data_IF_186786127486
#
_entry.id   IF_186786127486
#
_cell.length_a   1.000
_cell.length_b   1.000
_cell.length_c   1.000
_cell.angle_alpha   90.00
_cell.angle_beta   90.00
_cell.angle_gamma   90.00
#
_symmetry.space_group_name_H-M   'P 1'
#
loop_
_entity.id
_entity.type
_entity.pdbx_description
1 polymer ?
#
# COMPACT_ATOMS: atom_id res chain seq x y z
N UNK A 1 28.79 -45.72 7.03
CA UNK A 1 28.83 -46.12 9.13
C UNK A 1 28.65 -44.65 9.62
N UNK A 2 28.15 -44.97 10.27
CA UNK A 2 27.30 -44.37 12.08
C UNK A 2 26.51 -43.08 11.77
N UNK A 3 25.24 -43.03 11.99
CA UNK A 3 24.64 -43.13 13.08
C UNK A 3 24.75 -42.37 14.01
N UNK A 4 24.10 -41.79 13.96
CA UNK A 4 23.87 -40.90 15.79
C UNK A 4 22.90 -39.74 15.98
N UNK A 5 21.29 -40.78 16.58
CA UNK A 5 20.32 -40.04 16.70
C UNK A 5 20.34 -39.31 17.79
N UNK A 6 19.92 -38.17 18.16
CA UNK A 6 19.76 -37.69 19.86
C UNK A 6 18.06 -36.81 19.74
N UNK A 7 17.04 -37.78 20.58
CA UNK A 7 16.05 -37.32 20.69
C UNK A 7 16.15 -36.72 21.57
N UNK A 8 14.93 -35.12 22.59
CA UNK A 8 15.08 -34.45 23.74
C UNK A 8 13.17 -34.04 23.61
N UNK A 9 12.47 -35.25 24.12
CA UNK A 9 11.69 -34.92 25.04
C UNK A 9 11.08 -33.35 24.84
N UNK A 10 9.26 -33.90 25.01
CA UNK A 10 8.56 -33.08 25.60
C UNK A 10 8.19 -32.57 26.93
N UNK A 11 7.77 -31.27 27.29
CA UNK A 11 7.17 -31.51 28.67
C UNK A 11 6.03 -30.65 27.97
N UNK A 12 4.84 -31.23 28.24
CA UNK A 12 3.30 -30.99 28.66
C UNK A 12 3.31 -29.94 30.42
N UNK A 13 2.64 -28.98 30.32
CA UNK A 13 1.94 -28.46 31.80
C UNK A 13 0.84 -28.46 31.38
N UNK A 14 -0.08 -29.85 32.30
CA UNK A 14 -1.70 -29.29 32.69
C UNK A 14 -1.68 -29.11 33.82
N UNK A 15 -2.79 -27.76 34.06
CA UNK A 15 -3.06 -27.49 34.76
C UNK A 15 -4.74 -26.19 34.75
N UNK A 16 -5.58 -26.42 34.92
CA UNK A 16 -6.39 -26.80 36.23
C UNK A 16 -8.28 -26.32 35.64
N UNK A 17 -9.23 -27.27 35.80
CA UNK A 17 -10.47 -26.82 35.84
C UNK A 17 -11.51 -26.49 36.85
N UNK A 18 -12.20 -25.35 36.67
CA UNK A 18 -13.51 -25.39 37.06
C UNK A 18 -13.86 -24.39 38.00
N UNK A 19 -14.90 -24.13 38.51
CA UNK A 19 -16.48 -23.91 37.53
C UNK A 19 -17.04 -22.86 37.77
N UNK A 20 -18.87 -23.11 37.44
CA UNK A 20 -19.91 -22.25 37.26
C UNK A 20 -20.75 -21.77 38.49
N UNK A 21 -21.43 -21.15 37.97
CA UNK A 21 -23.00 -21.49 38.46
C UNK A 21 -23.72 -20.98 37.32
N UNK A 22 -24.65 -21.49 37.19
CA UNK A 22 -26.14 -21.49 36.51
C UNK A 22 -26.91 -20.73 37.15
N UNK A 23 -28.01 -19.83 36.56
CA UNK A 23 -29.38 -19.41 36.93
C UNK A 23 -29.91 -19.28 35.78
N UNK A 24 -31.11 -19.97 35.52
CA UNK A 24 -32.63 -20.18 35.26
C UNK A 24 -33.33 -18.73 35.48
N UNK A 25 -34.52 -18.10 34.78
CA UNK A 25 -35.40 -18.38 34.55
C UNK A 25 -36.23 -18.08 33.04
N UNK A 26 -37.47 -18.60 33.09
CA UNK A 26 -38.25 -18.59 31.94
C UNK A 26 -39.39 -17.49 31.77
N UNK A 27 -39.49 -17.42 30.35
CA UNK A 27 -41.44 -16.93 30.43
C UNK A 27 -41.37 -16.77 28.65
N UNK A 28 -42.29 -17.65 27.85
CA UNK A 28 -42.87 -17.16 26.88
C UNK A 28 -43.83 -17.21 26.85
N UNK A 29 -44.82 -15.75 26.15
CA UNK A 29 -45.38 -16.36 25.43
C UNK A 29 -45.35 -16.19 23.82
N UNK A 30 -46.43 -16.86 23.21
CA UNK A 30 -46.83 -17.16 22.08
C UNK A 30 -47.75 -15.86 21.46
N UNK A 31 -47.45 -16.61 19.87
CA UNK A 31 -48.42 -16.12 18.92
C UNK A 31 -48.71 -14.72 17.65
N UNK A 32 -48.46 -15.20 16.64
CA UNK A 32 -49.06 -15.13 15.64
C UNK A 32 -48.38 -14.84 14.50
N UNK A 33 -48.37 -15.62 13.38
CA UNK A 33 -47.64 -15.52 12.06
C UNK A 33 -48.78 -14.08 11.19
N UNK A 34 -47.67 -13.43 10.44
CA UNK A 34 -47.80 -12.65 9.18
C UNK A 34 -47.15 -12.75 8.46
N UNK A 35 -46.62 -13.47 7.44
CA UNK A 35 -45.65 -13.25 6.24
C UNK A 35 -46.04 -11.90 5.33
N UNK A 36 -44.85 -11.08 6.02
CA UNK A 36 -44.01 -10.24 4.99
C UNK A 36 -43.33 -10.18 4.31
N UNK A 37 -43.24 -10.47 2.91
CA UNK A 37 -42.05 -10.39 2.09
C UNK A 37 -41.05 -9.17 2.56
N UNK A 38 -39.66 -9.12 2.44
CA UNK A 38 -38.86 -8.27 2.94
C UNK A 38 -38.64 -7.45 1.50
N UNK A 39 -38.55 -5.88 1.88
CA UNK A 39 -38.17 -5.26 0.70
C UNK A 39 -36.96 -5.25 0.02
N UNK A 40 -37.24 -5.53 -1.02
CA UNK A 40 -35.97 -4.88 -2.10
C UNK A 40 -35.31 -4.14 -1.20
N UNK A 41 -33.70 -4.33 -0.35
CA UNK A 41 -32.88 -3.07 -0.35
C UNK A 41 -32.06 -2.71 -1.30
N UNK A 42 -32.20 -1.45 -1.69
CA UNK A 42 -31.42 -1.09 -2.72
C UNK A 42 -29.82 -0.60 -2.07
N UNK A 43 -28.92 -0.83 -2.06
CA UNK A 43 -27.65 -0.92 -1.98
C UNK A 43 -27.31 1.15 -1.58
N UNK A 44 -27.68 1.48 -0.37
CA UNK A 44 -27.24 2.31 0.19
C UNK A 44 -25.57 2.87 0.37
N UNK A 45 -24.91 2.79 -0.61
CA UNK A 45 -23.49 3.32 -0.14
C UNK A 45 -23.54 4.37 0.40
N UNK A 46 -23.28 4.71 1.84
CA UNK A 46 -22.86 5.87 2.83
C UNK A 46 -21.47 6.41 2.09
N UNK A 47 -21.34 7.93 1.89
CA UNK A 47 -20.61 8.78 1.35
C UNK A 47 -20.61 9.51 2.09
N UNK A 48 -20.32 9.46 3.89
CA UNK A 48 -20.64 9.99 4.89
C UNK A 48 -19.79 11.32 4.57
N UNK A 49 -20.00 12.85 4.33
CA UNK A 49 -19.76 14.00 4.53
C UNK A 49 -19.60 14.39 5.84
N UNK A 50 -19.10 14.72 6.73
CA UNK A 50 -18.71 15.23 7.61
C UNK A 50 -19.06 17.16 7.67
N UNK A 51 -20.77 17.04 8.06
CA UNK A 51 -20.72 18.18 7.81
C UNK A 51 -20.55 19.19 9.12
N UNK A 52 -19.86 20.02 9.11
CA UNK A 52 -18.88 20.79 9.92
C UNK A 52 -17.75 22.05 9.65
N UNK A 53 -18.30 22.82 8.68
CA UNK A 53 -17.76 24.13 8.03
C UNK A 53 -18.59 24.92 6.99
N UNK A 54 -19.49 25.70 7.46
CA UNK A 54 -20.32 26.51 6.76
C UNK A 54 -19.53 27.62 5.69
N UNK A 55 -19.74 27.13 4.44
CA UNK A 55 -18.91 28.02 3.66
C UNK A 55 -20.23 28.47 2.77
N UNK A 56 -20.11 29.63 2.55
CA UNK A 56 -21.07 30.39 1.35
C UNK A 56 -21.17 29.94 0.50
N UNK A 57 -22.34 29.47 -0.50
CA UNK A 57 -22.00 29.51 -1.72
C UNK A 57 -22.37 30.45 -2.12
N UNK A 58 -21.17 30.58 -3.18
CA UNK A 58 -20.77 31.84 -4.34
C UNK A 58 -21.20 30.53 -5.35
N UNK A 59 -22.12 30.65 -6.17
CA UNK A 59 -21.77 29.83 -7.49
C UNK A 59 -21.14 30.41 -8.75
N UNK A 60 -20.21 30.10 -9.05
CA UNK A 60 -19.51 30.50 -10.08
C UNK A 60 -17.84 29.58 -10.83
N UNK A 61 -18.30 28.70 -11.02
CA UNK A 61 -17.41 27.14 -11.52
C UNK A 61 -16.69 28.19 -12.49
N UNK A 62 -15.28 28.67 -11.87
CA UNK A 62 -14.60 29.38 -12.75
C UNK A 62 -13.37 27.81 -12.21
N UNK A 63 -12.87 26.71 -12.66
CA UNK A 63 -12.04 25.62 -12.63
C UNK A 63 -10.97 26.82 -12.98
N UNK A 64 -9.69 26.89 -11.71
CA UNK A 64 -8.54 27.04 -11.90
C UNK A 64 -7.61 26.28 -13.28
N UNK A 65 -6.99 27.02 -14.36
CA UNK A 65 -6.43 26.30 -15.00
C UNK A 65 -5.57 25.03 -14.64
N UNK A 66 -5.13 25.57 -13.73
CA UNK A 66 -4.68 24.04 -12.90
C UNK A 66 -5.32 22.92 -12.61
N UNK A 67 -6.25 23.10 -11.76
CA UNK A 67 -7.11 22.13 -12.05
C UNK A 67 -7.54 21.29 -12.73
N UNK A 68 -7.81 21.90 -14.28
CA UNK A 68 -8.32 21.47 -15.31
C UNK A 68 -7.37 20.36 -16.16
N UNK A 69 -6.20 20.66 -15.73
CA UNK A 69 -4.78 20.00 -15.97
C UNK A 69 -5.06 18.84 -15.60
N UNK A 70 -5.36 19.23 -13.82
CA UNK A 70 -4.62 17.76 -13.32
C UNK A 70 -6.06 16.12 -13.18
N UNK A 71 -7.28 17.12 -14.05
CA UNK A 71 -8.38 16.31 -14.14
C UNK A 71 -8.68 15.09 -15.73
N UNK A 72 -6.93 15.50 -16.38
CA UNK A 72 -6.77 14.59 -17.60
C UNK A 72 -6.29 13.20 -16.85
N UNK A 73 -6.81 12.50 -16.61
CA UNK A 73 -6.55 10.93 -16.32
C UNK A 73 -6.55 10.24 -17.57
N UNK A 74 -6.38 9.16 -17.48
CA UNK A 74 -6.68 7.75 -18.38
C UNK A 74 -7.76 7.77 -18.86
N UNK A 75 -7.75 7.20 -20.10
CA UNK A 75 -9.44 6.93 -20.20
C UNK A 75 -9.95 5.31 -19.65
N UNK A 76 -11.05 5.88 -19.43
CA UNK A 76 -12.34 4.43 -18.99
C UNK A 76 -13.18 4.41 -19.91
N UNK A 77 -13.63 3.18 -19.60
CA UNK A 77 -15.24 3.15 -20.35
C UNK A 77 -15.82 3.55 -19.30
N UNK A 78 -16.98 4.84 -19.70
CA UNK A 78 -18.32 5.18 -18.75
C UNK A 78 -19.21 4.23 -18.54
N UNK A 79 -19.36 3.68 -18.90
CA UNK A 79 -20.60 2.67 -19.77
C UNK A 79 -20.63 1.40 -19.24
N UNK A 80 -19.09 1.37 -18.30
CA UNK A 80 -19.26 0.09 -17.27
C UNK A 80 -20.17 -0.29 -16.56
N UNK A 81 -20.58 -1.51 -16.48
CA UNK A 81 -21.53 -1.83 -15.50
C UNK A 81 -21.43 -1.58 -13.84
N UNK A 82 -22.63 -0.93 -13.16
CA UNK A 82 -22.29 -0.59 -12.25
C UNK A 82 -21.45 0.80 -11.55
N UNK A 83 -20.76 1.31 -12.98
CA UNK A 83 -19.87 2.26 -12.28
C UNK A 83 -20.59 3.47 -12.05
N UNK A 84 -19.92 3.97 -11.11
CA UNK A 84 -20.46 5.16 -9.85
C UNK A 84 -19.57 6.25 -9.79
N UNK A 85 -19.73 7.20 -10.27
CA UNK A 85 -18.58 8.88 -9.80
C UNK A 85 -19.35 8.89 -8.76
N UNK A 86 -18.20 9.08 -7.52
CA UNK A 86 -18.51 9.53 -5.85
C UNK A 86 -18.28 11.22 -6.01
N UNK A 87 -17.06 11.23 -6.71
CA UNK A 87 -16.24 12.47 -6.47
C UNK A 87 -15.62 12.81 -8.36
N UNK A 88 -15.86 14.28 -8.19
CA UNK A 88 -15.72 15.09 -9.43
C UNK A 88 -14.46 15.99 -9.01
N UNK A 89 -13.14 16.19 -9.78
CA UNK A 89 -12.15 16.90 -9.46
C UNK A 89 -11.32 16.75 -8.38
N UNK A 90 -10.65 15.86 -8.25
CA UNK A 90 -10.34 14.75 -8.97
C UNK A 90 -11.48 13.53 -9.31
N UNK A 91 -11.36 12.88 -10.60
CA UNK A 91 -12.76 11.72 -10.77
C UNK A 91 -12.12 10.16 -9.54
N UNK A 92 -13.29 10.17 -8.81
CA UNK A 92 -13.01 8.86 -7.93
C UNK A 92 -14.13 8.08 -8.16
N UNK A 93 -14.49 7.06 -8.71
CA UNK A 93 -15.64 6.23 -8.73
C UNK A 93 -15.56 4.63 -8.16
N UNK A 94 -16.38 4.20 -7.75
CA UNK A 94 -16.74 3.06 -7.33
C UNK A 94 -17.64 2.28 -8.40
N UNK A 95 -16.93 0.76 -8.36
CA UNK A 95 -18.10 -0.12 -9.17
C UNK A 95 -18.38 -1.03 -8.51
N UNK A 96 -19.67 -1.26 -8.05
CA UNK A 96 -20.70 -2.41 -7.19
C UNK A 96 -20.17 -3.57 -8.16
N UNK A 97 -20.55 -5.11 -7.85
CA UNK A 97 -20.24 -6.06 -8.69
C UNK A 97 -19.28 -6.11 -9.29
N UNK A 98 -17.78 -5.91 -8.77
CA UNK A 98 -17.11 -5.95 -10.02
C UNK A 98 -16.00 -7.23 -9.65
N UNK A 99 -16.26 -7.97 -8.77
CA UNK A 99 -16.09 -9.36 -8.80
C UNK A 99 -17.46 -10.28 -8.14
N UNK A 100 -17.74 -11.39 -8.25
CA UNK A 100 -18.43 -12.16 -7.52
C UNK A 100 -17.93 -12.63 -6.06
N UNK A 101 -18.41 -13.49 -5.33
CA UNK A 101 -18.52 -13.72 -3.87
C UNK A 101 -17.13 -14.89 -3.97
N UNK A 102 -17.41 -15.22 -5.15
CA UNK A 102 -16.96 -16.84 -5.09
C UNK A 102 -15.83 -16.42 -6.02
N UNK A 103 -15.28 -15.16 -6.71
CA UNK A 103 -14.27 -15.25 -6.83
C UNK A 103 -13.40 -14.19 -6.12
N UNK A 104 -13.74 -13.52 -5.40
CA UNK A 104 -12.89 -12.71 -4.42
C UNK A 104 -12.48 -14.23 -3.39
N UNK A 105 -13.48 -15.28 -2.81
CA UNK A 105 -13.03 -16.42 -2.63
C UNK A 105 -11.47 -16.92 -3.12
N UNK A 106 -12.06 -17.13 -4.52
CA UNK A 106 -11.05 -17.81 -5.06
C UNK A 106 -9.46 -16.94 -5.42
N UNK A 107 -9.50 -15.59 -5.26
CA UNK A 107 -8.51 -14.96 -4.91
C UNK A 107 -7.68 -14.75 -3.65
N UNK A 108 -8.67 -14.70 -2.34
CA UNK A 108 -7.91 -15.22 -1.06
C UNK A 108 -7.64 -16.39 -1.14
N UNK A 109 -7.99 -17.69 -1.63
CA UNK A 109 -7.81 -18.88 -1.49
C UNK A 109 -6.13 -18.80 -2.01
N UNK A 110 -6.29 -17.98 -3.44
CA UNK A 110 -4.78 -18.32 -4.04
C UNK A 110 -3.93 -17.73 -3.55
N UNK A 111 -4.23 -16.43 -3.03
CA UNK A 111 -3.26 -16.15 -1.74
C UNK A 111 -2.41 -16.59 -0.53
N UNK A 112 -3.51 -17.22 -0.07
CA UNK A 112 -3.15 -18.49 1.34
C UNK A 112 -2.39 -19.19 0.57
N UNK A 113 -2.83 -19.94 -0.41
CA UNK A 113 -2.11 -21.34 -1.01
C UNK A 113 -0.66 -20.77 -1.53
N UNK A 114 -0.25 -19.19 -1.87
CA UNK A 114 0.88 -19.13 -1.99
C UNK A 114 2.06 -19.24 -1.32
N UNK A 115 1.48 -19.36 -0.07
CA UNK A 115 2.61 -19.12 1.17
C UNK A 115 3.69 -18.26 0.97
N UNK A 116 3.22 -17.02 0.26
CA UNK A 116 3.94 -15.85 -0.01
C UNK A 116 3.95 -14.55 0.42
N UNK A 117 2.39 -14.78 1.53
CA UNK A 117 1.91 -13.21 2.26
C UNK A 117 3.62 -13.28 3.35
N UNK A 118 3.38 -11.78 3.09
CA UNK A 118 4.81 -11.27 3.92
C UNK A 118 4.61 -10.02 4.19
N UNK A 119 5.27 -9.59 5.02
CA UNK A 119 4.90 -7.84 5.58
C UNK A 119 5.20 -7.28 4.39
N UNK A 120 4.12 -6.26 3.72
CA UNK A 120 4.10 -5.37 2.91
C UNK A 120 5.10 -5.00 2.76
N UNK A 121 6.17 -4.66 1.08
CA UNK A 121 7.11 -3.62 1.24
C UNK A 121 6.47 -2.15 1.55
N UNK A 122 7.24 -1.44 1.97
CA UNK A 122 7.02 0.18 1.64
C UNK A 122 8.10 0.39 0.43
N UNK A 123 7.16 0.67 -0.46
CA UNK A 123 7.85 1.52 -1.79
C UNK A 123 7.80 2.81 -1.33
N UNK A 124 8.29 3.73 -0.74
CA UNK A 124 8.61 4.99 -0.71
C UNK A 124 9.41 5.82 -2.04
N UNK A 125 9.63 5.88 -2.88
CA UNK A 125 10.17 7.10 -3.57
C UNK A 125 10.23 8.40 -2.81
N UNK A 126 11.91 8.54 -2.85
CA UNK A 126 12.49 9.50 -1.83
C UNK A 126 12.55 9.44 -0.14
N UNK A 127 12.56 8.51 0.38
CA UNK A 127 12.91 8.33 1.42
C UNK A 127 14.00 6.62 1.65
N UNK A 128 14.54 6.51 0.49
CA UNK A 128 15.29 5.81 0.07
C UNK A 128 16.72 6.80 0.30
N UNK A 129 17.32 6.48 1.78
CA UNK A 129 18.33 7.12 2.31
C UNK A 129 19.58 6.51 1.74
N UNK A 130 20.22 7.11 0.56
CA UNK A 130 21.38 5.99 -0.31
C UNK A 130 22.41 6.26 0.66
N UNK A 131 22.34 5.01 1.40
CA UNK A 131 23.07 4.79 2.23
C UNK A 131 24.84 5.28 1.93
N UNK A 132 24.62 4.75 0.38
CA UNK A 132 26.18 4.79 -0.73
C UNK A 132 26.57 6.21 -0.44
N UNK A 133 25.41 6.85 -0.90
CA UNK A 133 25.68 8.12 -1.34
C UNK A 133 25.92 8.79 -0.38
N UNK A 134 25.70 8.86 1.34
CA UNK A 134 26.06 9.39 2.49
C UNK A 134 27.05 9.18 2.97
N UNK A 135 27.29 8.09 2.51
CA UNK A 135 28.70 7.66 2.55
C UNK A 135 29.90 8.08 2.20
N UNK A 136 29.47 7.98 0.65
CA UNK A 136 30.83 8.82 -0.36
C UNK A 136 30.93 10.18 0.16
N UNK A 137 29.57 11.02 0.49
CA UNK A 137 29.38 12.18 0.54
C UNK A 137 30.78 12.48 1.76
N UNK A 138 30.29 11.54 2.92
CA UNK A 138 30.90 12.14 4.26
C UNK A 138 32.42 11.74 4.04
N UNK A 139 32.98 10.74 3.39
CA UNK A 139 34.49 10.54 3.03
C UNK A 139 35.05 11.76 1.99
N UNK A 140 34.09 12.33 1.04
CA UNK A 140 34.99 13.11 0.30
C UNK A 140 34.51 14.99 1.09
N UNK A 141 33.86 15.01 1.90
CA UNK A 141 33.48 16.02 2.65
C UNK A 141 34.01 16.29 4.31
N UNK A 142 33.48 15.75 4.79
CA UNK A 142 33.76 15.64 6.21
C UNK A 142 34.37 14.64 6.81
N UNK A 143 35.03 13.61 6.98
CA UNK A 143 35.91 13.15 7.19
C UNK A 143 37.36 13.12 6.74
N UNK A 144 37.63 13.53 5.16
CA UNK A 144 38.61 14.51 4.70
C UNK A 144 39.08 15.68 5.31
N UNK A 145 38.02 17.01 5.46
CA UNK A 145 38.41 17.64 6.06
C UNK A 145 39.30 17.91 7.76
N UNK A 146 38.37 16.92 8.33
CA UNK A 146 38.79 16.57 9.60
C UNK A 146 40.05 15.79 9.62
N UNK A 147 40.32 15.15 8.79
CA UNK A 147 41.90 14.65 8.73
C UNK A 147 42.87 15.47 8.15
N UNK A 148 42.50 16.31 7.33
CA UNK A 148 43.57 17.71 6.96
C UNK A 148 43.60 18.39 8.16
N UNK A 149 42.87 19.16 9.35
CA UNK A 149 42.73 19.64 10.10
C UNK A 149 43.70 18.57 11.22
N UNK A 150 43.88 17.91 11.28
CA UNK A 150 44.13 17.02 12.34
C UNK A 150 45.77 16.91 12.04
N UNK A 151 46.07 16.48 10.94
CA UNK A 151 47.42 17.04 9.97
C UNK A 151 48.11 18.26 10.12
N UNK A 152 47.28 18.96 10.13
CA UNK A 152 48.15 20.31 10.23
C UNK A 152 48.15 21.02 11.75
N UNK A 153 47.31 20.10 12.78
CA UNK A 153 47.10 20.18 14.20
C UNK A 153 48.63 19.65 14.59
N UNK A 154 48.90 18.71 14.18
CA UNK A 154 49.66 17.66 14.43
C UNK A 154 50.98 18.45 13.80
N UNK A 155 51.53 19.14 12.81
CA UNK A 155 52.73 19.57 12.63
C UNK A 155 53.08 20.97 12.92
N UNK A 156 51.80 21.71 13.58
CA UNK A 156 51.84 23.21 13.80
C UNK A 156 51.99 22.97 14.79
N UNK A 157 51.22 22.37 15.52
CA UNK A 157 51.59 22.95 17.50
C UNK A 157 51.81 21.56 18.14
N UNK A 158 52.53 20.35 17.33
CA UNK A 158 52.94 18.95 18.18
C UNK A 158 54.11 18.73 17.74
N UNK A 159 54.52 20.09 16.77
CA UNK A 159 55.81 19.65 16.10
C UNK A 159 56.13 17.98 15.41
N UNK A 160 54.94 17.45 15.14
CA UNK A 160 54.94 15.78 14.43
C UNK A 160 55.48 15.73 13.03
N UNK A 161 56.53 15.23 12.35
CA UNK A 161 57.16 15.04 11.13
C UNK A 161 57.24 13.14 10.99
N UNK A 162 57.22 13.85 9.62
CA UNK A 162 56.86 11.58 9.10
C UNK A 162 55.68 10.78 9.28
N UNK A 163 56.14 9.46 9.70
CA UNK A 163 55.07 8.63 10.02
C UNK A 163 53.78 9.13 10.98
N UNK A 164 54.28 9.51 12.27
CA UNK A 164 53.27 10.02 13.54
C UNK A 164 52.54 11.00 12.58
N UNK A 165 52.60 12.03 11.79
CA UNK A 165 51.74 12.57 10.90
C UNK A 165 50.61 12.15 10.30
N UNK A 166 51.41 11.09 9.24
CA UNK A 166 50.59 10.60 8.56
C UNK A 166 49.42 9.28 9.30
N UNK A 167 50.08 8.93 9.90
CA UNK A 167 49.24 7.70 11.42
C UNK A 167 47.79 8.82 11.79
N UNK A 168 48.09 9.98 12.16
CA UNK A 168 46.98 10.93 12.40
C UNK A 168 46.36 11.38 11.81
N UNK A 169 46.80 11.83 10.56
CA UNK A 169 45.83 11.99 9.26
C UNK A 169 44.50 10.82 8.78
N UNK A 170 45.52 9.67 9.08
CA UNK A 170 44.42 8.93 8.81
C UNK A 170 43.82 8.07 9.49
N UNK A 171 44.16 7.96 11.18
CA UNK A 171 43.09 7.75 12.15
C UNK A 171 42.01 8.40 12.15
N UNK A 172 42.80 10.03 12.05
CA UNK A 172 41.12 11.29 12.18
C UNK A 172 40.11 10.74 10.79
N UNK A 173 40.95 10.55 9.59
CA UNK A 173 40.25 10.09 8.72
C UNK A 173 38.73 8.94 8.99
N UNK A 174 39.84 7.86 9.48
CA UNK A 174 38.80 6.70 9.86
C UNK A 174 37.89 6.48 10.96
N UNK A 175 38.12 7.17 11.68
CA UNK A 175 37.33 7.52 12.74
C UNK A 175 36.20 8.41 12.16
N UNK A 176 36.64 9.49 11.94
CA UNK A 176 35.59 10.73 11.05
C UNK A 176 34.63 10.00 10.25
N UNK A 177 35.20 9.06 9.18
CA UNK A 177 34.49 8.22 8.63
C UNK A 177 33.89 6.98 9.07
N UNK A 178 34.00 6.33 10.38
CA UNK A 178 33.47 5.26 11.10
C UNK A 178 32.16 6.08 11.77
N UNK A 179 32.35 7.50 12.26
CA UNK A 179 31.18 7.83 13.29
C UNK A 179 30.16 8.58 11.97
N UNK A 180 30.91 8.93 10.85
CA UNK A 180 29.27 9.07 9.68
C UNK A 180 29.15 7.71 9.57
N UNK A 181 29.63 6.72 9.29
CA UNK A 181 28.96 5.70 8.78
C UNK A 181 27.61 5.16 9.74
N UNK A 182 28.18 4.93 11.07
CA UNK A 182 27.73 4.60 12.11
C UNK A 182 26.14 5.40 12.81
N UNK A 183 26.66 7.03 12.50
CA UNK A 183 25.26 7.18 12.34
C UNK A 183 24.43 7.48 10.95
N UNK A 184 24.53 6.91 10.16
CA UNK A 184 24.18 6.98 8.53
C UNK A 184 23.12 5.89 8.79
N UNK A 185 23.85 4.47 9.71
CA UNK A 185 23.28 3.19 9.51
C UNK A 185 22.04 3.48 10.80
N UNK A 186 22.02 4.47 12.02
CA UNK A 186 21.78 4.39 13.04
C UNK A 186 20.44 5.35 12.67
N UNK A 187 20.26 6.08 11.77
CA UNK A 187 19.36 6.80 11.09
C UNK A 187 18.21 6.38 9.80
N UNK A 188 19.47 5.21 9.02
CA UNK A 188 17.88 4.56 8.34
C UNK A 188 17.64 3.37 9.35
N UNK A 189 18.34 2.55 10.36
CA UNK A 189 17.51 2.10 11.06
C UNK A 189 15.77 3.24 11.83
N UNK A 190 16.61 3.88 12.16
CA UNK A 190 14.69 5.19 12.56
C UNK A 190 13.92 4.78 11.56
N UNK A 191 14.76 5.36 10.60
CA UNK A 191 13.67 5.50 9.25
C UNK A 191 12.96 4.17 9.01
N UNK A 192 13.51 2.64 8.97
CA UNK A 192 13.08 1.54 8.91
C UNK A 192 11.69 1.31 9.44
N UNK A 193 12.01 1.62 10.82
CA UNK A 193 11.34 1.47 12.15
C UNK A 193 10.30 2.71 11.73
N UNK A 194 10.01 3.66 11.39
CA UNK A 194 9.01 4.82 11.20
C UNK A 194 7.84 4.07 10.11
N UNK A 195 8.94 3.77 9.00
CA UNK A 195 7.74 3.26 7.97
C UNK A 195 7.39 1.89 7.92
N UNK A 196 7.78 0.91 9.21
CA UNK A 196 7.10 0.03 8.87
C UNK A 196 6.08 0.34 10.14
N UNK A 197 5.67 1.27 10.66
CA UNK A 197 4.76 1.78 11.52
C UNK A 197 3.67 2.18 10.53
N UNK A 198 4.17 3.07 9.57
CA UNK A 198 2.94 3.48 8.44
C UNK A 198 2.04 2.39 7.76
N UNK A 199 2.78 0.91 7.62
CA UNK A 199 2.43 -0.09 7.12
C UNK A 199 2.40 -1.35 7.72
N UNK A 200 1.58 -1.70 8.22
CA UNK A 200 1.31 -2.87 8.90
C UNK A 200 1.03 -4.35 8.27
N UNK A 201 0.37 -4.11 7.02
CA UNK A 201 -0.24 -5.48 5.85
C UNK A 201 0.89 -6.13 6.02
N UNK A 202 0.46 -7.35 5.44
CA UNK A 202 1.00 -8.39 5.06
C UNK A 202 0.55 -8.37 3.95
N UNK A 203 1.25 -8.76 2.46
CA UNK A 203 0.96 -9.06 0.57
C UNK A 203 1.55 -10.14 0.50
N UNK A 204 1.18 -10.16 -1.01
CA UNK A 204 1.63 -11.23 -1.97
C UNK A 204 1.33 -10.72 -3.26
N UNK A 205 2.15 -10.79 -4.53
CA UNK A 205 1.87 -11.06 -5.94
C UNK A 205 1.12 -12.00 -6.52
N UNK A 206 -0.35 -12.02 -7.01
CA UNK A 206 -0.46 -13.02 -7.64
C UNK A 206 -0.61 -13.82 -9.08
N UNK A 207 -0.38 -14.40 -9.21
CA UNK A 207 0.07 -15.00 -10.49
C UNK A 207 -0.56 -15.28 -12.05
N UNK A 208 -2.20 -14.67 -11.87
CA UNK A 208 -3.02 -14.92 -12.80
C UNK A 208 -3.50 -16.42 -12.57
N UNK A 209 -3.56 -17.29 -11.56
CA UNK A 209 -3.72 -18.67 -12.01
C UNK A 209 -5.22 -19.07 -11.94
N UNK A 210 -6.01 -18.19 -10.87
CA UNK A 210 -7.58 -19.11 -10.20
C UNK A 210 -8.00 -17.96 -11.03
N UNK A 211 -9.07 -18.34 -10.74
CA UNK A 211 -10.51 -18.10 -12.12
C UNK A 211 -10.93 -16.51 -11.43
N UNK A 212 -10.71 -16.21 -10.13
CA UNK A 212 -11.21 -14.83 -9.28
C UNK A 212 -9.95 -14.06 -10.40
N UNK A 213 -8.45 -14.28 -10.44
CA UNK A 213 -7.57 -13.55 -10.77
C UNK A 213 -7.84 -13.03 -12.28
N UNK A 214 -8.19 -14.34 -12.76
CA UNK A 214 -8.21 -14.25 -14.26
C UNK A 214 -9.62 -12.95 -14.66
N UNK A 215 -10.98 -13.27 -14.01
CA UNK A 215 -11.51 -12.39 -14.36
C UNK A 215 -11.28 -11.24 -13.66
N UNK A 216 -10.37 -10.54 -12.66
CA UNK A 216 -10.20 -9.22 -12.27
C UNK A 216 -9.58 -9.01 -13.56
N UNK A 217 -8.34 -9.27 -14.29
CA UNK A 217 -7.20 -8.83 -14.97
C UNK A 217 -8.64 -8.54 -16.35
N UNK A 218 -9.61 -8.93 -16.76
CA UNK A 218 -10.65 -9.10 -17.84
C UNK A 218 -11.10 -8.02 -17.45
N UNK A 219 -11.79 -7.56 -16.43
CA UNK A 219 -12.79 -6.75 -15.83
C UNK A 219 -11.66 -5.25 -15.91
N UNK A 220 -10.37 -5.59 -15.17
CA UNK A 220 -9.32 -4.35 -15.29
C UNK A 220 -9.44 -3.98 -17.13
N UNK A 221 -9.18 -4.87 -17.66
CA UNK A 221 -9.34 -4.40 -19.02
C UNK A 221 -9.82 -3.93 -19.58
N UNK A 222 -11.42 -4.17 -19.68
CA UNK A 222 -12.50 -3.88 -19.98
C UNK A 222 -13.01 -2.77 -19.32
N UNK A 223 -12.43 -2.51 -18.37
CA UNK A 223 -12.93 -1.20 -17.57
C UNK A 223 -11.96 0.03 -17.80
N UNK A 224 -10.39 0.11 -18.02
CA UNK A 224 -9.65 1.04 -18.50
C UNK A 224 -9.87 0.30 -20.18
N UNK A 225 -10.88 0.69 -20.74
CA UNK A 225 -10.66 0.56 -22.01
C UNK A 225 -9.68 0.69 -23.03
N UNK A 226 -9.10 0.93 -23.83
CA UNK A 226 -7.60 1.75 -24.57
C UNK A 226 -6.56 1.70 -24.29
N UNK A 227 -6.34 1.63 -22.37
CA UNK A 227 -5.03 1.53 -21.88
C UNK A 227 -4.58 -0.22 -22.80
N UNK A 228 -2.39 0.07 -22.69
CA UNK A 228 -2.16 -0.74 -23.03
C UNK A 228 -1.68 -1.76 -21.83
N UNK A 229 -2.04 -3.03 -22.17
CA UNK A 229 -1.92 -4.21 -21.20
C UNK A 229 -0.87 -4.10 -20.38
N UNK A 230 0.29 -4.02 -21.20
CA UNK A 230 1.52 -3.98 -20.93
C UNK A 230 2.18 -3.11 -19.69
N UNK A 231 1.03 -1.95 -19.77
CA UNK A 231 1.51 -1.21 -18.55
C UNK A 231 0.80 -1.38 -17.56
N UNK A 232 0.06 -2.72 -16.89
CA UNK A 232 -0.25 -3.15 -15.77
C UNK A 232 0.64 -4.11 -14.73
N UNK A 233 1.08 -3.34 -13.48
CA UNK A 233 1.68 -3.98 -12.21
C UNK A 233 0.80 -5.42 -12.06
N UNK A 234 1.71 -6.59 -11.68
CA UNK A 234 1.04 -7.88 -11.36
C UNK A 234 -0.07 -7.07 -10.22
N UNK A 235 -1.45 -8.15 -10.18
CA UNK A 235 -2.20 -7.82 -8.96
C UNK A 235 -1.60 -7.95 -7.52
N UNK A 236 -1.76 -7.51 -6.34
CA UNK A 236 -1.17 -7.54 -5.74
C UNK A 236 -2.16 -7.76 -4.24
N UNK A 237 -2.50 -9.15 -3.99
CA UNK A 237 -3.59 -9.36 -2.96
C UNK A 237 -2.93 -8.62 -1.49
N UNK A 238 -3.70 -7.77 -0.83
CA UNK A 238 -3.37 -7.32 0.79
C UNK A 238 -3.90 -7.53 1.76
N UNK A 239 -3.27 -8.27 3.18
CA UNK A 239 -4.15 -8.79 4.13
C UNK A 239 -3.87 -7.43 5.47
N UNK A 240 -5.24 -7.40 5.85
CA UNK A 240 -4.91 -6.48 6.75
C UNK A 240 -5.08 -7.51 8.09
N UNK A 241 -4.95 -7.89 9.11
CA UNK A 241 -5.13 -8.26 10.45
C UNK A 241 -5.84 -7.35 11.49
N UNK A 242 -6.65 -7.45 12.30
CA UNK A 242 -7.16 -6.46 13.17
C UNK A 242 -5.93 -5.87 14.00
N UNK A 243 -6.40 -4.35 14.08
CA UNK A 243 -4.81 -3.58 14.07
C UNK A 243 -3.89 -2.74 13.24
N UNK A 244 -4.05 -3.66 11.97
CA UNK A 244 -3.27 -3.15 11.00
C UNK A 244 -4.03 -1.87 10.36
N UNK A 245 -2.90 -1.46 9.59
CA UNK A 245 -3.16 -0.03 8.89
C UNK A 245 -2.55 0.17 7.68
N UNK A 246 -2.91 1.23 6.93
CA UNK A 246 -1.78 2.09 6.02
C UNK A 246 -1.95 3.21 5.94
N UNK A 247 -0.93 3.96 6.57
CA UNK A 247 -1.10 5.74 7.16
C UNK A 247 -1.61 6.34 5.45
N UNK A 248 -1.36 7.49 5.71
CA UNK A 248 -1.58 8.20 4.41
C UNK A 248 -0.64 8.33 3.60
N UNK A 249 -0.57 8.31 2.45
CA UNK A 249 0.07 8.21 1.38
C UNK A 249 -0.18 8.51 -0.19
N UNK A 250 0.59 8.50 -1.22
CA UNK A 250 0.55 8.49 -2.55
C UNK A 250 0.30 7.87 -3.09
N UNK A 251 0.08 6.83 -4.31
CA UNK A 251 0.13 5.97 -5.28
C UNK A 251 0.98 6.53 -6.37
N UNK A 252 1.22 7.92 -6.60
CA UNK A 252 2.28 8.20 -7.41
C UNK A 252 3.36 8.57 -7.00
N UNK A 253 4.32 9.22 -7.67
CA UNK A 253 5.65 10.20 -7.41
C UNK A 253 5.62 11.59 -7.49
N UNK A 254 6.44 12.42 -6.59
CA UNK A 254 6.23 13.46 -6.77
C UNK A 254 7.45 14.30 -7.88
N UNK A 255 7.77 13.15 -8.50
CA UNK A 255 9.30 13.22 -8.89
C UNK A 255 9.37 11.95 -10.13
N UNK A 256 8.72 11.92 -10.88
CA UNK A 256 8.14 10.61 -11.81
C UNK A 256 9.75 10.03 -12.92
N UNK A 257 10.93 10.95 -12.36
CA UNK A 257 11.82 10.60 -13.20
C UNK A 257 12.94 9.90 -12.59
N UNK A 258 12.57 9.71 -11.34
CA UNK A 258 14.08 9.22 -10.80
C UNK A 258 13.87 7.55 -10.14
N UNK A 259 12.34 7.20 -9.74
CA UNK A 259 12.06 6.35 -8.41
C UNK A 259 11.74 5.07 -9.20
N UNK A 260 10.58 5.39 -10.43
CA UNK A 260 9.94 4.04 -10.83
C UNK A 260 10.22 3.84 -11.92
N UNK A 261 11.39 4.22 -12.56
CA UNK A 261 12.08 3.82 -13.95
C UNK A 261 12.03 2.45 -14.46
N UNK A 262 12.18 1.60 -13.21
CA UNK A 262 12.72 0.33 -13.52
C UNK A 262 10.66 -0.65 -13.45
N UNK A 263 9.99 0.15 -13.18
CA UNK A 263 8.49 -0.20 -12.43
C UNK A 263 7.76 -0.05 -13.36
N UNK A 264 8.14 0.49 -14.94
CA UNK A 264 6.87 1.23 -15.63
C UNK A 264 6.97 2.97 -15.39
N UNK A 265 7.34 3.84 -14.71
CA UNK A 265 7.28 5.21 -14.54
C UNK A 265 6.45 5.31 -13.32
N UNK A 266 5.61 6.86 -13.58
CA UNK A 266 4.71 7.38 -13.06
C UNK A 266 3.01 6.25 -12.90
N UNK A 267 2.67 6.05 -11.53
CA UNK A 267 1.26 5.39 -11.10
C UNK A 267 0.15 6.27 -11.92
N UNK A 268 -0.16 5.66 -13.22
CA UNK A 268 -1.54 7.23 -13.56
C UNK A 268 -3.20 6.54 -13.08
N UNK A 269 -3.22 5.27 -12.71
CA UNK A 269 -4.49 5.11 -12.28
C UNK A 269 -4.11 3.42 -11.01
N UNK A 270 -5.19 3.30 -10.10
CA UNK A 270 -5.07 2.46 -8.70
C UNK A 270 -6.38 1.81 -9.37
N UNK A 271 -6.72 0.66 -8.95
CA UNK A 271 -7.78 0.22 -9.05
C UNK A 271 -7.60 -1.04 -7.53
N UNK A 272 -8.35 -0.93 -6.94
CA UNK A 272 -8.55 -1.41 -5.70
C UNK A 272 -10.03 -2.16 -5.30
N UNK A 273 -9.92 -3.55 -5.15
CA UNK A 273 -10.93 -4.19 -5.16
C UNK A 273 -11.09 -4.73 -3.78
N UNK A 274 -12.58 -4.57 -3.13
CA UNK A 274 -12.37 -5.32 -1.85
C UNK A 274 -12.55 -6.47 -1.48
N UNK A 275 -12.33 -7.68 -1.17
CA UNK A 275 -12.54 -9.30 -1.14
C UNK A 275 -13.26 -9.57 -0.11
N UNK A 276 -13.54 -9.11 0.88
CA UNK A 276 -14.67 -9.28 1.87
C UNK A 276 -15.27 -8.07 2.50
N UNK A 277 -16.23 -7.99 3.06
CA UNK A 277 -16.89 -6.89 4.12
C UNK A 277 -16.59 -6.65 5.09
N UNK A 278 -16.57 -4.99 5.23
CA UNK A 278 -16.33 -4.74 6.40
C UNK A 278 -17.38 -4.21 7.14
N UNK A 279 -17.75 -4.13 8.19
CA UNK A 279 -19.13 -3.15 8.97
C UNK A 279 -18.78 -1.76 8.84
N UNK A 280 -19.50 -0.77 9.39
CA UNK A 280 -18.79 0.33 9.43
C UNK A 280 -18.41 0.81 10.69
N UNK A 281 -18.42 -0.50 11.72
CA UNK A 281 -18.04 -0.25 12.87
C UNK A 281 -16.53 -1.15 13.32
N UNK A 282 -16.29 -1.41 11.82
CA UNK A 282 -15.06 -2.58 12.21
C UNK A 282 -13.67 -1.79 11.57
N UNK A 283 -14.34 -0.47 10.95
CA UNK A 283 -12.78 0.47 10.48
C UNK A 283 -12.44 -0.40 9.09
N UNK A 284 -11.21 -0.27 9.27
CA UNK A 284 -10.80 -0.90 7.41
C UNK A 284 -10.83 -0.17 6.37
N UNK A 285 -11.38 1.56 6.51
CA UNK A 285 -12.03 1.69 5.33
C UNK A 285 -10.99 2.67 4.49
N UNK A 286 -11.10 2.87 3.35
CA UNK A 286 -10.46 3.72 2.41
C UNK A 286 -10.75 4.93 2.54
N UNK A 287 -9.91 6.22 2.97
CA UNK A 287 -9.81 7.39 3.25
C UNK A 287 -9.41 8.40 2.17
N UNK A 288 -10.42 9.52 1.42
CA UNK A 288 -9.13 10.72 0.72
C UNK A 288 -9.32 11.79 1.83
N UNK A 289 -8.38 11.88 2.93
CA UNK A 289 -8.15 12.87 3.61
C UNK A 289 -8.72 14.55 2.88
N UNK A 290 -7.95 14.82 1.89
CA UNK A 290 -8.19 15.84 1.64
C UNK A 290 -9.48 16.03 1.10
N UNK A 291 -10.23 15.24 0.39
CA UNK A 291 -11.69 15.43 -0.15
C UNK A 291 -12.79 14.71 0.55
N UNK A 292 -12.32 14.67 2.15
CA UNK A 292 -13.25 14.17 2.86
C UNK A 292 -14.73 12.91 2.74
N UNK A 293 -13.47 12.09 2.03
CA UNK A 293 -14.33 10.94 1.26
C UNK A 293 -13.75 9.75 1.90
N UNK A 294 -14.69 8.81 2.37
CA UNK A 294 -14.72 7.42 3.36
C UNK A 294 -15.18 6.52 2.26
N UNK A 295 -14.91 5.61 2.09
CA UNK A 295 -15.40 4.26 1.28
C UNK A 295 -15.02 2.81 1.83
N UNK A 296 -16.86 2.43 2.36
CA UNK A 296 -16.45 1.00 3.47
C UNK A 296 -16.25 0.00 2.11
N UNK A 297 -15.27 -0.98 2.91
CA UNK A 297 -15.16 -2.58 1.89
C UNK A 297 -16.45 -2.70 1.86
N UNK A 298 -16.51 -3.29 0.33
CA UNK A 298 -17.82 -4.35 0.13
C UNK A 298 -17.45 -5.59 -0.79
N UNK A 299 -17.64 -6.45 -0.21
CA UNK A 299 -17.04 -7.69 -1.03
C UNK A 299 -17.48 -7.86 -2.31
N UNK A 300 -16.62 -7.92 -3.63
CA UNK A 300 -16.70 -7.30 -4.66
C UNK A 300 -16.92 -5.82 -5.26
N UNK A 301 -17.28 -4.98 -4.62
CA UNK A 301 -16.67 -3.72 -5.03
C UNK A 301 -15.22 -3.56 -5.52
N UNK A 302 -15.21 -2.51 -6.48
CA UNK A 302 -14.13 -2.12 -6.96
C UNK A 302 -14.09 0.10 -6.48
N UNK A 303 -13.00 0.18 -6.13
CA UNK A 303 -12.75 1.95 -6.38
C UNK A 303 -11.57 1.82 -7.07
N UNK A 304 -11.81 3.26 -7.88
CA UNK A 304 -10.76 3.41 -8.98
C UNK A 304 -10.61 5.01 -9.18
N UNK A 305 -9.25 5.56 -8.91
CA UNK A 305 -8.84 6.65 -8.83
C UNK A 305 -7.50 6.84 -9.44
N UNK A 306 -6.73 8.13 -9.63
CA UNK A 306 -5.61 8.51 -10.16
C UNK A 306 -4.58 9.22 -10.04
N UNK A 307 -4.28 8.50 -9.59
CA UNK A 307 -3.05 8.89 -8.85
C UNK A 307 -1.85 10.47 -9.24
N UNK A 308 -2.03 10.19 -10.96
CA UNK A 308 -1.82 10.92 -11.51
C UNK A 308 -2.52 11.45 -12.73
N UNK A 309 -2.25 12.43 -13.59
CA UNK A 309 -2.78 12.97 -14.86
C UNK A 309 -1.83 11.74 -15.84
N UNK A 310 -2.84 11.69 -16.92
CA UNK A 310 -2.07 11.02 -18.74
C UNK A 310 -1.09 11.42 -18.76
N UNK A 311 -0.43 12.51 -18.59
CA UNK A 311 1.01 13.07 -18.88
C UNK A 311 1.64 12.83 -17.55
N UNK A 312 1.72 12.18 -16.40
CA UNK A 312 2.11 11.71 -15.13
C UNK A 312 2.50 12.52 -14.40
N UNK A 313 1.86 13.91 -14.41
CA UNK A 313 2.06 14.79 -13.80
C UNK A 313 0.66 14.62 -12.51
N UNK A 314 1.71 14.77 -10.95
CA UNK A 314 1.32 13.89 -9.32
C UNK A 314 0.06 15.05 -9.13
N UNK A 315 -1.07 14.32 -8.55
CA UNK A 315 -2.13 14.57 -7.84
C UNK A 315 -2.01 14.68 -6.69
N UNK A 316 -2.19 16.10 -5.89
CA UNK A 316 -1.53 15.55 -4.34
C UNK A 316 -3.13 15.56 -3.55
N UNK A 317 -4.30 15.93 -4.29
CA UNK A 317 -5.43 15.22 -3.80
C UNK A 317 -6.30 14.68 -3.32
N UNK A 318 -5.38 13.17 -3.99
CA UNK A 318 -5.60 11.73 -3.75
C UNK A 318 -4.99 11.09 -3.00
N UNK A 319 -4.52 12.09 -1.99
CA UNK A 319 -3.92 11.28 -0.61
C UNK A 319 -5.20 10.41 0.11
N UNK A 320 -4.52 9.45 0.16
CA UNK A 320 -5.35 8.32 1.44
C UNK A 320 -4.94 7.04 1.58
N UNK A 321 -6.00 6.70 2.96
CA UNK A 321 -5.26 6.22 4.13
C UNK A 321 -6.30 4.56 3.75
N UNK A 322 -5.86 3.31 4.67
CA UNK A 322 -6.33 2.41 5.08
C UNK A 322 -6.51 2.63 6.37
N UNK A 323 -8.00 2.76 6.90
CA UNK A 323 -7.95 3.06 8.21
C UNK A 323 -7.78 1.67 9.09
N UNK A 324 -7.13 1.74 10.57
CA UNK A 324 -7.18 0.93 11.13
C UNK A 324 -8.32 -0.23 11.23
N UNK A 325 -8.30 -1.24 10.88
CA UNK A 325 -8.99 -2.94 11.17
C UNK A 325 -9.24 -2.79 12.69
N UNK A 326 -10.88 -2.68 12.96
CA UNK A 326 -10.96 -2.51 14.73
C UNK A 326 -12.09 -3.70 14.83
N UNK A 327 -12.40 -4.27 13.84
CA UNK A 327 -13.11 -5.76 14.10
C UNK A 327 -12.84 -7.19 14.40
N UNK A 328 -13.50 -8.02 14.31
CA UNK A 328 -12.09 -9.73 14.59
C UNK A 328 -11.98 -9.95 13.33
N UNK A 329 -12.61 -9.49 12.04
CA UNK A 329 -12.27 -10.08 10.96
C UNK A 329 -11.50 -9.33 10.02
N UNK A 330 -10.37 -10.08 9.63
CA UNK A 330 -9.46 -9.64 8.52
C UNK A 330 -10.15 -8.85 7.54
N UNK A 331 -9.51 -7.64 6.88
CA UNK A 331 -9.86 -7.23 5.70
C UNK A 331 -8.23 -7.49 4.67
N UNK A 332 -9.47 -8.05 3.62
CA UNK A 332 -8.64 -8.40 2.10
C UNK A 332 -8.94 -7.61 0.94
N UNK A 333 -7.80 -6.97 0.28
CA UNK A 333 -7.77 -6.22 -0.93
C UNK A 333 -6.89 -6.90 -2.10
N UNK A 334 -7.39 -6.50 -3.02
CA UNK A 334 -6.44 -6.32 -4.04
C UNK A 334 -6.23 -5.21 -5.41
N UNK A 335 -4.58 -4.92 -4.90
CA UNK A 335 -4.66 -3.80 -6.14
C UNK A 335 -3.96 -4.19 -7.21
N UNK A 336 -4.53 -3.29 -8.35
CA UNK A 336 -3.20 -2.80 -9.32
C UNK A 336 -3.29 -1.73 -10.21
N UNK A 337 -2.18 -1.54 -10.34
CA UNK A 337 -1.04 -0.12 -10.70
C UNK A 337 -1.58 -0.25 -11.94
N UNK A 338 -1.91 0.99 -12.82
CA UNK A 338 -1.40 1.04 -14.17
C UNK A 338 -0.24 2.23 -14.44
N UNK A 339 0.84 2.16 -14.88
CA UNK A 339 1.93 2.96 -15.10
C UNK A 339 1.70 3.48 -16.64
N UNK A 340 2.75 4.74 -16.55
CA UNK A 340 2.93 5.14 -17.65
C UNK A 340 3.39 4.52 -18.96
N UNK A 341 4.85 3.79 -18.47
CA UNK A 341 5.15 3.01 -19.42
C UNK A 341 5.51 1.65 -19.37
N UNK A 342 5.95 0.55 -19.89
CA UNK A 342 5.52 -0.75 -20.08
C UNK A 342 6.29 -1.54 -18.53
N UNK A 343 5.68 -2.10 -18.39
CA UNK A 343 6.39 -3.11 -17.03
C UNK A 343 6.65 -4.64 -17.55
N UNK A 344 7.86 -5.35 -16.84
CA UNK A 344 8.54 -6.24 -17.25
C UNK A 344 7.58 -7.36 -17.22
N UNK A 345 6.63 -7.45 -16.61
CA UNK A 345 6.01 -9.06 -16.70
C UNK A 345 4.06 -8.40 -16.25
N UNK A 346 3.68 -7.96 -17.37
CA UNK A 346 2.41 -6.84 -17.51
C UNK A 346 1.51 -8.17 -16.75
N UNK A 347 0.56 -7.90 -15.56
CA UNK A 347 -0.21 -8.46 -14.94
C UNK A 347 0.74 -9.84 -14.10
N UNK A 348 2.05 -9.59 -14.19
CA UNK A 348 2.59 -11.01 -13.63
C UNK A 348 2.30 -12.24 -14.26
N UNK A 349 2.01 -12.24 -15.65
CA UNK A 349 1.87 -12.92 -16.62
C UNK A 349 2.72 -13.18 -17.61
N UNK A 350 3.36 -14.43 -17.53
CA UNK A 350 4.31 -14.60 -19.09
C UNK A 350 2.99 -14.43 -20.09
N UNK A 351 4.43 -14.26 -21.52
CA UNK A 351 3.71 -13.95 -22.51
C UNK A 351 2.77 -15.11 -23.27
N UNK A 352 2.56 -16.08 -22.91
CA UNK A 352 1.64 -17.24 -23.54
C UNK A 352 0.46 -17.35 -22.63
N UNK A 353 0.55 -16.85 -21.07
CA UNK A 353 -0.53 -16.80 -20.75
C UNK A 353 -1.32 -15.67 -20.47
N UNK A 354 -0.83 -14.17 -21.62
CA UNK A 354 -1.44 -13.17 -21.33
C UNK A 354 -2.34 -13.49 -22.85
N UNK A 355 -1.82 -14.05 -23.38
CA UNK A 355 -2.59 -14.26 -25.21
C UNK A 355 -3.81 -15.47 -24.78
N UNK A 356 -3.87 -16.09 -23.27
CA UNK A 356 -5.13 -16.89 -23.34
C UNK A 356 -5.98 -16.32 -22.46
N UNK A 357 -5.31 -15.23 -21.85
CA UNK A 357 -6.66 -14.90 -20.71
C UNK A 357 -7.13 -13.39 -21.65
N UNK A 358 -6.35 -13.08 -22.93
CA UNK A 358 -7.05 -12.27 -23.61
C UNK A 358 -7.62 -12.13 -24.87
N UNK A 359 -7.97 -13.50 -25.23
CA UNK A 359 -9.00 -13.88 -26.03
C UNK A 359 -10.26 -14.27 -25.19
#
# INVERSE_FOLDING_TARGET
>A
MLAGTSSIARHQFLVGVSPFPSSSDSSSPSSSSSARTPPTRTPVFLVQANAGYNFATSSSSSSSPSAAILDRHVQIDRYYDNLRQIHQSPDIFVIDDYLTSGECESIIQAAKDSNELKRSPIAYAGWTNDFKASVELAARGPAFWFAVVNILYGSSVLNEFGLPILLRGVGAYAFALGVAVALSLLEKQKKEKELQEMRTSSSCVLGGQSDGEKTLIRNTRKLLAGANPNTFEAPTCILYEPGQRLAAHFDANRGAQIEDAERGGQTLATLLVYLNDQSESSGGETVFNRLNIKVVPRKGSALLFFPATESGEFDERVEHEGLEVLGPEDKWIVRIWKHEKLVKEPFGLNALVLEEVFV
#
